data_IF_631603904347
#
_entry.id   IF_631603904347
#
_cell.length_a   1.000
_cell.length_b   1.000
_cell.length_c   1.000
_cell.angle_alpha   90.00
_cell.angle_beta   90.00
_cell.angle_gamma   90.00
#
_symmetry.space_group_name_H-M   'P 1'
#
loop_
_entity.id
_entity.type
_entity.pdbx_description
1 polymer ?
#
# COMPACT_ATOMS: atom_id res chain seq x y z
N UNK A 1 48.05 -51.47 -8.59
CA UNK A 1 49.24 -51.56 -7.63
C UNK A 1 48.30 -49.82 -6.56
N UNK A 2 47.43 -50.54 -5.53
CA UNK A 2 47.92 -50.91 -4.34
C UNK A 2 48.25 -49.89 -2.93
N UNK A 3 47.92 -49.42 -2.26
CA UNK A 3 48.11 -49.27 -1.04
C UNK A 3 47.08 -48.05 -0.49
N UNK A 4 45.97 -48.06 0.26
CA UNK A 4 46.13 -48.35 1.58
C UNK A 4 46.59 -47.44 2.13
N UNK A 5 46.23 -46.94 3.53
CA UNK A 5 46.59 -46.47 5.06
C UNK A 5 46.13 -45.25 5.62
N UNK A 6 45.75 -44.95 6.52
CA UNK A 6 44.80 -45.65 7.99
C UNK A 6 44.82 -44.34 8.29
N UNK A 7 43.44 -44.59 9.50
CA UNK A 7 42.71 -43.76 10.04
C UNK A 7 43.73 -42.98 11.18
N UNK A 8 43.14 -41.95 11.71
CA UNK A 8 43.79 -41.46 13.11
C UNK A 8 42.19 -39.99 13.87
N UNK A 9 41.55 -40.95 14.68
CA UNK A 9 41.22 -40.34 15.52
C UNK A 9 41.69 -38.99 16.66
N UNK A 10 41.19 -38.00 16.76
CA UNK A 10 41.45 -37.35 18.11
C UNK A 10 40.22 -36.49 18.20
N UNK A 11 40.38 -35.81 19.07
CA UNK A 11 39.02 -35.64 20.22
C UNK A 11 38.32 -34.68 20.11
N UNK A 12 36.66 -34.49 20.58
CA UNK A 12 35.79 -33.62 20.60
C UNK A 12 36.31 -33.05 21.57
N UNK A 13 35.91 -31.38 21.24
CA UNK A 13 36.51 -29.88 21.83
C UNK A 13 35.06 -29.65 22.09
N UNK A 14 33.83 -29.44 23.01
CA UNK A 14 32.97 -28.74 23.40
C UNK A 14 32.66 -27.27 22.84
N UNK A 15 32.31 -26.32 21.48
CA UNK A 15 31.93 -25.71 21.36
C UNK A 15 30.87 -24.81 22.19
N UNK A 16 30.65 -23.88 22.75
CA UNK A 16 29.70 -23.20 23.65
C UNK A 16 28.55 -22.80 22.58
N UNK A 17 27.18 -23.25 22.66
CA UNK A 17 26.21 -22.70 22.13
C UNK A 17 25.95 -21.13 22.09
N UNK A 18 25.80 -20.73 20.74
CA UNK A 18 25.39 -19.48 20.84
C UNK A 18 24.09 -18.73 20.77
N UNK A 19 24.41 -17.27 21.86
CA UNK A 19 23.21 -16.93 22.19
C UNK A 19 22.54 -16.38 21.09
N UNK A 20 21.02 -16.83 21.20
CA UNK A 20 20.09 -16.83 20.34
C UNK A 20 19.66 -15.11 20.10
N UNK A 21 19.67 -14.43 18.63
CA UNK A 21 19.61 -13.11 18.48
C UNK A 21 18.34 -12.16 19.42
N UNK A 22 18.51 -10.91 19.47
CA UNK A 22 17.88 -10.13 20.24
C UNK A 22 16.33 -9.65 20.02
N UNK A 23 15.53 -10.45 20.86
CA UNK A 23 14.27 -10.08 20.70
C UNK A 23 13.45 -8.62 20.08
N UNK A 24 12.96 -8.67 18.30
CA UNK A 24 12.71 -8.13 18.13
C UNK A 24 10.99 -7.43 18.28
N UNK A 25 10.74 -6.08 18.52
CA UNK A 25 9.33 -5.44 18.79
C UNK A 25 8.59 -6.02 18.31
N UNK A 26 8.75 -7.02 17.17
CA UNK A 26 7.39 -7.49 16.67
C UNK A 26 7.09 -9.20 17.51
N UNK A 27 7.61 -9.07 18.39
CA UNK A 27 7.30 -10.48 19.07
C UNK A 27 7.08 -10.41 20.37
N UNK A 28 7.02 -8.61 20.50
CA UNK A 28 6.12 -8.48 21.84
C UNK A 28 5.15 -8.20 21.47
N UNK A 29 4.20 -7.27 19.93
CA UNK A 29 3.39 -7.19 19.75
C UNK A 29 2.69 -8.86 19.20
N UNK A 30 2.48 -9.83 19.16
CA UNK A 30 2.73 -11.22 19.11
C UNK A 30 2.08 -11.45 19.94
N UNK A 31 3.01 -11.43 21.12
CA UNK A 31 2.46 -11.25 22.34
C UNK A 31 1.51 -11.20 23.33
N UNK A 32 1.37 -9.65 23.06
CA UNK A 32 0.06 -9.38 23.46
C UNK A 32 -1.24 -9.56 22.56
N UNK A 33 -1.22 -9.96 21.54
CA UNK A 33 -2.53 -10.74 20.68
C UNK A 33 -2.94 -12.52 21.05
N UNK A 34 -1.48 -12.60 21.43
CA UNK A 34 -1.87 -14.04 21.80
C UNK A 34 -2.76 -14.21 23.22
N UNK A 35 -2.67 -12.88 24.36
CA UNK A 35 -3.41 -12.86 25.66
C UNK A 35 -4.85 -12.86 25.43
N UNK A 36 -5.69 -12.55 24.17
CA UNK A 36 -6.71 -12.09 24.18
C UNK A 36 -7.59 -13.23 23.20
N UNK A 37 -6.46 -14.47 22.92
CA UNK A 37 -7.44 -15.67 22.37
C UNK A 37 -7.94 -16.49 23.28
N UNK A 38 -7.67 -17.14 24.72
CA UNK A 38 -7.86 -17.90 25.43
C UNK A 38 -9.15 -17.65 25.81
N UNK A 39 -10.48 -18.07 25.34
CA UNK A 39 -11.88 -18.08 26.48
C UNK A 39 -11.43 -19.15 27.38
N UNK A 40 -11.80 -19.15 28.97
CA UNK A 40 -12.04 -19.70 29.68
C UNK A 40 -13.07 -21.04 29.35
N UNK A 41 -12.85 -22.01 30.14
CA UNK A 41 -14.16 -23.01 30.00
C UNK A 41 -15.46 -22.54 30.57
N UNK A 42 -16.22 -23.53 30.37
CA UNK A 42 -17.98 -23.18 30.88
C UNK A 42 -17.76 -23.25 32.48
N UNK A 43 -18.67 -22.31 33.35
CA UNK A 43 -19.73 -23.33 34.28
C UNK A 43 -19.39 -22.15 35.39
N UNK A 44 -20.14 -21.23 36.09
CA UNK A 44 -20.64 -21.24 37.26
C UNK A 44 -21.30 -20.18 37.47
N UNK A 45 -22.77 -20.63 38.08
CA UNK A 45 -23.48 -18.72 38.10
C UNK A 45 -23.54 -18.43 39.74
N UNK A 46 -22.90 -16.90 39.44
CA UNK A 46 -22.97 -15.85 40.54
C UNK A 46 -23.05 -14.87 40.79
N UNK A 47 -23.87 -14.53 41.34
CA UNK A 47 -24.60 -13.02 41.12
C UNK A 47 -23.46 -12.64 42.09
N UNK A 48 -22.75 -11.35 41.72
CA UNK A 48 -22.93 -9.64 42.81
C UNK A 48 -22.40 -8.50 42.14
N UNK A 49 -23.14 -7.43 42.39
CA UNK A 49 -23.03 -6.55 42.85
C UNK A 49 -21.60 -5.47 42.27
N UNK A 50 -22.28 -4.47 41.50
CA UNK A 50 -21.64 -3.36 40.59
C UNK A 50 -20.71 -2.58 41.64
N UNK A 51 -19.23 -2.21 40.27
CA UNK A 51 -18.80 -1.02 40.42
C UNK A 51 -18.76 -0.65 39.28
N UNK A 52 -19.00 0.24 38.89
CA UNK A 52 -18.86 1.08 37.35
C UNK A 52 -17.47 1.93 37.87
N UNK A 53 -16.36 1.97 37.18
CA UNK A 53 -15.23 2.67 37.58
C UNK A 53 -15.60 3.28 36.39
N UNK A 54 -15.05 4.75 35.56
CA UNK A 54 -15.19 5.15 34.37
C UNK A 54 -13.69 5.07 33.56
N UNK A 55 -14.47 4.69 32.02
CA UNK A 55 -13.38 3.92 31.30
C UNK A 55 -12.17 5.16 30.85
N UNK A 56 -12.31 6.45 31.01
CA UNK A 56 -11.49 7.46 30.61
C UNK A 56 -10.13 7.59 31.37
N UNK A 57 -9.39 6.81 32.75
CA UNK A 57 -8.56 7.17 33.03
C UNK A 57 -7.23 6.00 33.40
N UNK A 58 -7.66 4.49 32.52
CA UNK A 58 -6.65 3.42 32.34
C UNK A 58 -6.29 3.53 30.55
N UNK A 59 -6.57 4.63 29.78
CA UNK A 59 -5.87 5.00 28.46
C UNK A 59 -5.04 6.05 28.52
N UNK A 60 -4.62 7.16 29.80
CA UNK A 60 -4.45 8.10 30.15
C UNK A 60 -2.44 7.39 30.39
N UNK A 61 -2.96 6.21 31.27
CA UNK A 61 -1.61 5.71 32.08
C UNK A 61 -1.20 5.17 31.55
N UNK A 62 -1.26 4.62 30.13
CA UNK A 62 -0.79 3.53 29.16
C UNK A 62 0.31 4.51 27.95
N UNK A 63 -0.72 5.91 28.06
CA UNK A 63 0.34 6.81 26.80
C UNK A 63 1.61 7.36 27.58
N UNK A 64 1.47 7.52 29.01
CA UNK A 64 2.22 8.39 29.73
C UNK A 64 3.96 7.24 30.28
N UNK A 65 3.39 5.74 30.53
CA UNK A 65 4.77 4.83 30.38
C UNK A 65 5.34 5.01 29.38
N UNK A 66 4.74 4.70 28.17
CA UNK A 66 5.38 4.21 27.00
C UNK A 66 5.92 5.61 26.49
N UNK A 67 6.10 6.65 26.88
CA UNK A 67 7.15 7.39 26.28
C UNK A 67 8.06 7.97 27.11
N UNK A 68 7.97 7.58 28.46
CA UNK A 68 8.67 7.73 29.43
C UNK A 68 10.09 6.59 29.25
N UNK A 69 9.58 5.43 28.93
CA UNK A 69 10.23 4.56 28.66
C UNK A 69 11.61 4.66 27.07
N UNK A 70 10.29 5.61 26.34
CA UNK A 70 11.05 6.12 24.79
C UNK A 70 12.44 6.79 25.39
N UNK A 71 12.16 7.38 26.21
CA UNK A 71 13.20 8.44 26.13
C UNK A 71 14.66 8.08 27.28
N UNK A 72 14.49 6.97 28.09
CA UNK A 72 15.12 6.70 28.67
C UNK A 72 16.26 5.67 27.88
N UNK A 73 15.85 5.22 27.05
CA UNK A 73 16.42 4.75 26.05
C UNK A 73 17.40 4.59 24.88
N UNK A 74 17.00 6.49 25.29
CA UNK A 74 17.79 7.13 24.43
C UNK A 74 19.10 8.19 25.22
N UNK A 75 19.46 7.90 26.54
CA UNK A 75 20.23 8.71 27.43
C UNK A 75 19.97 10.23 27.91
N UNK A 76 18.89 10.83 27.27
CA UNK A 76 18.53 11.90 27.74
C UNK A 76 17.70 12.16 29.21
N UNK A 77 18.58 13.34 29.95
CA UNK A 77 18.02 13.24 31.43
C UNK A 77 16.79 14.41 31.16
N UNK A 78 15.39 14.53 31.68
CA UNK A 78 14.56 15.32 31.56
C UNK A 78 14.45 16.40 32.47
N UNK A 79 14.64 17.66 32.15
CA UNK A 79 14.71 18.97 33.41
C UNK A 79 13.54 18.70 34.17
N UNK A 80 14.00 18.86 35.54
CA UNK A 80 12.80 19.09 36.76
C UNK A 80 12.07 20.41 36.27
N UNK A 81 10.58 20.06 36.55
CA UNK A 81 9.76 21.58 36.24
C UNK A 81 10.05 21.96 37.82
N UNK A 82 10.11 23.27 37.26
CA UNK A 82 9.91 24.46 38.58
C UNK A 82 8.09 24.59 38.89
N UNK A 83 7.80 24.72 40.44
CA UNK A 83 6.54 25.24 41.21
C UNK A 83 5.99 26.44 40.63
N UNK A 84 4.77 26.78 40.33
CA UNK A 84 4.20 27.61 39.90
C UNK A 84 3.65 28.81 41.22
N UNK A 85 4.60 29.91 40.70
CA UNK A 85 4.03 31.35 41.06
C UNK A 85 4.30 32.38 40.54
N UNK A 86 2.97 32.85 40.46
CA UNK A 86 2.49 34.31 40.39
C UNK A 86 2.66 34.90 38.97
N UNK A 87 1.48 35.80 38.51
CA UNK A 87 0.75 36.62 37.61
C UNK A 87 1.70 37.77 37.40
N UNK A 88 2.67 37.89 36.16
CA UNK A 88 2.93 39.13 35.34
C UNK A 88 3.21 39.19 34.48
N UNK A 89 2.51 39.94 33.84
CA UNK A 89 2.88 40.23 31.94
C UNK A 89 3.78 41.27 32.21
N UNK A 90 4.58 41.09 30.96
CA UNK A 90 5.83 41.44 29.94
C UNK A 90 6.53 40.65 29.26
N UNK A 91 6.63 41.17 28.04
CA UNK A 91 6.91 40.50 26.52
C UNK A 91 7.86 40.50 26.42
N UNK A 92 8.32 39.28 26.00
CA UNK A 92 9.76 38.59 25.70
C UNK A 92 9.82 38.18 24.46
N UNK A 93 10.35 39.23 23.40
CA UNK A 93 11.08 38.79 21.99
C UNK A 93 11.86 37.13 22.15
N UNK A 94 11.47 36.03 21.36
CA UNK A 94 12.69 34.98 21.30
C UNK A 94 12.95 35.03 20.18
N UNK A 95 14.63 34.98 20.35
CA UNK A 95 15.15 35.22 19.21
C UNK A 95 15.34 33.44 18.67
N UNK A 96 14.71 33.48 17.55
CA UNK A 96 15.04 32.39 17.57
C UNK A 96 16.61 31.80 17.23
N UNK A 97 17.22 30.59 17.67
CA UNK A 97 18.26 30.01 16.98
C UNK A 97 18.21 28.79 15.76
N UNK A 98 18.53 29.02 14.56
CA UNK A 98 18.57 27.90 13.63
C UNK A 98 18.45 26.35 13.94
N UNK A 99 17.41 25.97 14.75
CA UNK A 99 17.54 24.34 14.28
C UNK A 99 17.21 23.45 12.86
N UNK A 100 18.32 22.70 12.41
CA UNK A 100 18.46 22.10 11.00
C UNK A 100 17.17 22.16 10.61
N UNK A 101 16.66 21.70 9.88
CA UNK A 101 15.77 21.54 8.98
C UNK A 101 14.56 20.19 9.45
N UNK A 102 15.20 19.33 9.74
CA UNK A 102 15.12 17.23 9.69
C UNK A 102 14.04 18.04 10.82
N UNK A 103 13.68 18.16 11.60
CA UNK A 103 12.81 18.25 13.16
C UNK A 103 11.35 19.01 12.49
N UNK A 104 11.38 20.25 11.89
CA UNK A 104 10.35 21.04 10.99
C UNK A 104 9.54 20.15 10.79
N UNK A 105 10.12 19.28 9.41
CA UNK A 105 8.95 18.44 9.14
C UNK A 105 8.25 17.17 9.64
N UNK A 106 8.81 16.64 10.67
CA UNK A 106 9.04 15.19 11.66
C UNK A 106 7.51 16.19 12.65
N UNK A 107 7.61 17.09 12.98
CA UNK A 107 6.78 18.08 13.78
C UNK A 107 5.67 18.65 12.66
N UNK A 108 5.54 19.13 11.72
CA UNK A 108 4.75 19.34 10.95
C UNK A 108 3.85 17.93 10.58
N UNK A 109 4.29 16.96 10.30
CA UNK A 109 3.91 15.69 10.35
C UNK A 109 2.99 15.06 11.21
N UNK A 110 3.36 15.06 12.55
CA UNK A 110 3.12 14.74 13.47
C UNK A 110 1.59 15.59 14.16
N UNK A 111 1.84 17.08 13.57
CA UNK A 111 1.00 17.58 14.11
C UNK A 111 -0.33 17.78 13.21
N UNK A 112 -0.09 17.13 11.58
CA UNK A 112 -0.77 16.70 10.58
C UNK A 112 -1.73 15.62 10.94
N UNK A 113 -1.20 14.70 11.60
CA UNK A 113 -2.00 13.22 11.79
C UNK A 113 -2.70 13.35 13.69
N UNK A 114 -2.00 14.24 14.57
CA UNK A 114 -2.93 14.46 15.90
C UNK A 114 -4.33 15.38 15.61
N UNK A 115 -4.21 16.38 14.40
CA UNK A 115 -5.62 16.92 14.64
C UNK A 115 -5.97 16.42 13.69
N UNK A 116 -5.97 15.32 12.91
CA UNK A 116 -6.81 14.87 12.10
C UNK A 116 -8.08 13.84 12.48
N UNK A 117 -8.40 14.03 14.14
CA UNK A 117 -9.23 13.74 14.69
C UNK A 117 -10.86 14.57 14.95
N UNK A 118 -10.45 15.85 14.25
CA UNK A 118 -11.50 16.69 13.79
C UNK A 118 -11.76 16.97 12.12
N UNK A 119 -13.22 16.54 11.57
CA UNK A 119 -13.92 16.70 10.45
C UNK A 119 -12.66 17.54 9.69
N UNK A 120 -12.77 17.00 8.52
CA UNK A 120 -12.52 18.06 7.06
C UNK A 120 -12.16 19.25 7.34
N UNK A 121 -10.62 19.46 7.42
CA UNK A 121 -9.89 20.97 6.56
C UNK A 121 -8.83 20.00 5.28
N UNK A 122 -8.84 19.67 4.45
CA UNK A 122 -8.09 19.33 3.68
C UNK A 122 -7.61 20.72 3.31
N UNK A 123 -6.13 20.92 3.34
CA UNK A 123 -5.35 21.82 2.33
C UNK A 123 -6.01 21.34 1.16
N UNK A 124 -6.84 22.24 0.25
CA UNK A 124 -6.69 22.58 -1.39
C UNK A 124 -5.23 22.78 -1.27
N UNK A 125 -4.55 21.75 -2.46
CA UNK A 125 -3.65 22.18 -3.20
C UNK A 125 -3.59 23.27 -4.07
N UNK A 126 -2.31 23.41 -4.27
CA UNK A 126 -2.31 24.81 -4.85
C UNK A 126 -3.07 24.52 -5.86
N UNK A 127 -3.53 25.71 -6.50
CA UNK A 127 -4.36 25.41 -7.73
C UNK A 127 -4.10 24.78 -8.62
N UNK A 128 -4.07 23.87 -9.68
CA UNK A 128 -3.32 23.23 -10.98
C UNK A 128 -3.93 24.14 -11.64
N UNK A 129 -4.27 25.25 -11.30
CA UNK A 129 -4.58 26.39 -13.05
C UNK A 129 -3.46 27.14 -13.42
N UNK A 130 -1.96 26.87 -12.60
CA UNK A 130 -0.97 27.13 -13.45
C UNK A 130 0.54 26.33 -13.31
N UNK A 131 -0.03 25.04 -13.81
CA UNK A 131 1.18 24.07 -14.36
C UNK A 131 1.56 24.18 -15.47
N UNK A 132 2.47 24.35 -16.54
CA UNK A 132 2.32 24.45 -17.56
C UNK A 132 2.18 22.84 -17.85
N UNK A 133 1.37 22.07 -18.84
CA UNK A 133 1.56 20.84 -19.23
C UNK A 133 2.67 20.68 -19.75
N UNK A 134 3.05 19.09 -19.27
CA UNK A 134 4.10 18.58 -20.19
C UNK A 134 3.68 17.68 -21.44
N UNK A 135 4.25 17.38 -22.09
CA UNK A 135 4.19 16.20 -23.40
C UNK A 135 4.82 14.72 -22.92
N UNK A 136 3.79 14.22 -22.69
CA UNK A 136 4.12 11.91 -22.55
C UNK A 136 5.34 12.33 -23.07
N UNK A 137 5.51 12.60 -24.16
CA UNK A 137 6.56 11.90 -25.30
C UNK A 137 7.86 12.24 -24.59
N UNK A 138 7.98 13.79 -24.41
CA UNK A 138 9.28 14.40 -23.39
C UNK A 138 9.69 14.57 -22.28
N UNK A 139 8.29 13.90 -21.59
CA UNK A 139 9.14 13.10 -20.24
C UNK A 139 9.10 11.85 -20.07
N UNK A 140 8.74 11.19 -21.06
CA UNK A 140 9.44 9.74 -21.62
C UNK A 140 10.70 10.18 -21.87
N UNK A 141 11.37 11.21 -23.14
CA UNK A 141 12.58 11.44 -23.47
C UNK A 141 13.59 11.67 -22.30
N UNK A 142 13.14 11.91 -20.90
CA UNK A 142 13.95 12.56 -19.92
C UNK A 142 14.37 11.79 -19.38
N UNK A 143 13.00 10.39 -19.25
CA UNK A 143 13.19 9.47 -18.05
C UNK A 143 14.78 8.20 -18.81
N UNK A 144 14.33 8.36 -20.41
CA UNK A 144 15.39 7.51 -20.70
C UNK A 144 16.60 8.14 -21.09
N UNK A 145 16.74 9.05 -20.84
CA UNK A 145 17.87 10.20 -20.89
C UNK A 145 18.40 9.67 -19.34
N UNK A 146 17.96 9.53 -18.38
CA UNK A 146 18.75 9.29 -17.24
C UNK A 146 18.94 8.01 -16.97
N UNK A 147 17.72 6.89 -17.88
CA UNK A 147 18.77 5.54 -18.24
C UNK A 147 19.29 5.17 -18.76
N UNK A 148 19.98 6.19 -19.73
CA UNK A 148 20.53 5.45 -21.00
C UNK A 148 21.83 4.49 -20.60
N UNK A 149 22.51 4.21 -19.78
CA UNK A 149 23.02 3.48 -19.45
C UNK A 149 22.57 1.99 -18.82
N UNK A 150 21.30 2.57 -19.03
CA UNK A 150 20.73 0.79 -18.02
C UNK A 150 20.18 0.10 -19.31
N UNK A 151 19.63 -1.04 -18.90
CA UNK A 151 18.70 -2.21 -20.08
C UNK A 151 17.14 -1.45 -20.08
N UNK A 152 16.94 -1.27 -21.38
CA UNK A 152 15.11 -0.86 -21.52
C UNK A 152 14.67 -1.85 -20.72
N UNK A 153 13.33 -1.14 -20.66
CA UNK A 153 12.39 -1.72 -19.63
C UNK A 153 11.81 -3.04 -20.36
N UNK A 154 11.39 -3.94 -19.28
CA UNK A 154 10.33 -5.38 -19.86
C UNK A 154 9.30 -3.94 -20.70
N UNK A 155 9.37 -5.31 -22.06
CA UNK A 155 8.07 -5.02 -22.76
C UNK A 155 6.52 -6.01 -22.61
N UNK A 156 5.67 -5.78 -22.31
CA UNK A 156 4.62 -6.46 -22.00
C UNK A 156 2.94 -6.29 -23.05
N UNK A 157 2.52 -7.34 -23.91
CA UNK A 157 1.90 -7.06 -24.46
C UNK A 157 -0.13 -7.20 -24.11
N UNK A 158 -0.76 -6.70 -24.27
CA UNK A 158 -2.34 -7.16 -24.07
C UNK A 158 -2.53 -8.16 -24.64
N UNK A 159 -3.20 -8.76 -23.52
CA UNK A 159 -3.70 -10.17 -24.29
C UNK A 159 -5.70 -9.62 -24.50
N UNK A 160 -6.33 -9.63 -25.45
CA UNK A 160 -7.49 -9.42 -25.94
C UNK A 160 -8.71 -10.82 -25.30
N UNK A 161 -9.77 -10.26 -24.16
CA UNK A 161 -10.56 -11.06 -23.89
C UNK A 161 -11.79 -10.72 -24.19
N UNK A 162 -12.40 -10.30 -25.10
CA UNK A 162 -13.43 -9.58 -25.41
C UNK A 162 -14.34 -11.32 -26.02
N UNK A 163 -15.23 -11.08 -25.75
CA UNK A 163 -16.29 -12.10 -25.84
C UNK A 163 -17.09 -11.77 -26.98
N UNK A 164 -17.46 -10.87 -27.52
CA UNK A 164 -18.10 -10.13 -28.50
C UNK A 164 -18.33 -8.82 -28.76
N UNK A 165 -17.71 -8.51 -30.08
CA UNK A 165 -18.42 -7.35 -31.02
C UNK A 165 -17.42 -6.15 -30.35
N UNK A 166 -17.74 -4.64 -31.20
CA UNK A 166 -17.35 -3.66 -30.85
C UNK A 166 -18.15 -2.37 -29.88
N UNK A 167 -17.20 -2.52 -28.68
CA UNK A 167 -18.19 -1.07 -27.51
C UNK A 167 -18.37 -0.33 -28.33
N UNK A 168 -19.47 0.62 -27.68
CA UNK A 168 -19.83 1.88 -28.24
C UNK A 168 -19.14 2.50 -27.90
N UNK A 169 -18.72 2.74 -26.32
CA UNK A 169 -17.72 3.70 -26.22
C UNK A 169 -15.92 3.13 -25.73
N UNK A 170 -14.91 3.93 -25.77
CA UNK A 170 -13.62 3.26 -25.88
C UNK A 170 -13.40 2.66 -24.60
N UNK A 171 -12.77 1.90 -23.93
CA UNK A 171 -12.94 1.34 -22.94
C UNK A 171 -12.09 1.67 -21.82
N UNK A 172 -11.82 1.66 -20.57
CA UNK A 172 -11.75 2.91 -19.14
C UNK A 172 -10.23 1.49 -19.27
N UNK A 173 -8.99 2.30 -18.75
CA UNK A 173 -8.21 1.69 -18.47
C UNK A 173 -7.29 1.59 -17.10
N UNK A 174 -7.53 0.69 -16.30
CA UNK A 174 -7.34 1.12 -15.03
C UNK A 174 -5.71 -0.04 -15.01
N UNK A 175 -4.70 0.67 -13.95
CA UNK A 175 -3.46 0.39 -13.40
C UNK A 175 -3.38 -0.01 -12.31
N UNK A 176 -3.01 -0.63 -11.47
CA UNK A 176 -3.16 -1.13 -10.26
C UNK A 176 -1.21 -1.46 -10.16
N UNK A 177 -1.06 -0.93 -9.11
CA UNK A 177 0.69 -1.36 -8.81
C UNK A 177 1.34 -1.02 -7.27
N UNK A 178 1.47 -1.73 -6.78
CA UNK A 178 2.46 -1.52 -5.29
C UNK A 178 3.97 -0.86 -6.01
N UNK A 179 4.25 0.20 -5.72
CA UNK A 179 5.69 0.46 -6.60
C UNK A 179 6.98 0.86 -5.71
N UNK A 180 6.81 -0.05 -4.71
CA UNK A 180 7.99 -0.11 -3.39
C UNK A 180 8.32 1.40 -3.58
N UNK A 181 8.16 1.72 -1.93
CA UNK A 181 8.48 2.82 -1.22
C UNK A 181 10.34 2.67 -1.56
N UNK A 182 10.69 4.20 -1.68
CA UNK A 182 12.18 4.03 -1.58
C UNK A 182 12.82 3.91 -0.05
N UNK A 183 11.98 4.37 0.87
CA UNK A 183 12.57 3.79 2.09
C UNK A 183 12.43 2.55 2.68
N UNK A 184 11.57 1.28 1.82
CA UNK A 184 11.61 0.28 1.94
C UNK A 184 12.82 -0.55 0.85
N UNK A 185 12.89 -0.18 -0.68
CA UNK A 185 13.41 -0.40 -1.15
C UNK A 185 14.99 -0.33 -1.09
N UNK A 186 15.43 0.76 -0.63
CA UNK A 186 16.62 0.99 -0.39
C UNK A 186 16.86 0.54 1.10
N UNK A 187 16.04 0.72 2.06
CA UNK A 187 16.72 0.34 3.38
C UNK A 187 16.31 -0.69 4.27
N UNK A 188 14.86 -1.34 4.03
CA UNK A 188 14.21 -2.24 4.94
C UNK A 188 14.42 -3.76 4.34
N UNK A 189 13.87 -3.62 3.20
CA UNK A 189 13.26 -4.76 2.23
C UNK A 189 14.27 -6.07 2.43
N UNK A 190 15.62 -5.56 1.98
CA UNK A 190 16.55 -6.45 2.21
C UNK A 190 16.95 -7.35 1.12
N UNK A 191 16.63 -6.55 -0.31
CA UNK A 191 17.09 -7.36 -1.20
C UNK A 191 18.07 -8.41 -1.68
N UNK A 192 18.36 -9.32 -1.73
CA UNK A 192 19.58 -10.45 -1.34
C UNK A 192 20.75 -10.20 -2.95
N UNK A 193 19.66 -10.49 -3.91
CA UNK A 193 20.61 -10.46 -5.62
C UNK A 193 20.13 -9.16 -6.66
N UNK A 194 19.47 -8.45 -5.74
CA UNK A 194 19.14 -7.00 -6.44
C UNK A 194 19.95 -5.86 -6.58
N UNK A 195 21.03 -5.61 -7.32
CA UNK A 195 21.70 -4.52 -7.85
C UNK A 195 21.44 -3.70 -6.84
N UNK A 196 21.72 -2.79 -6.11
CA UNK A 196 21.95 -1.85 -5.02
C UNK A 196 21.90 -0.81 -5.75
N UNK A 197 22.19 -0.26 -6.70
CA UNK A 197 21.89 0.64 -7.98
C UNK A 197 20.33 0.38 -8.55
N UNK A 198 20.23 -0.81 -8.63
CA UNK A 198 18.50 -0.65 -9.71
C UNK A 198 17.67 -0.71 -8.43
N UNK A 199 17.54 -0.13 -7.14
CA UNK A 199 17.28 0.10 -6.08
C UNK A 199 17.31 1.85 -5.41
N UNK A 200 18.18 2.60 -6.18
CA UNK A 200 18.27 3.84 -6.25
C UNK A 200 16.66 4.53 -6.49
N UNK A 201 16.56 5.13 -5.69
CA UNK A 201 14.91 6.08 -6.26
C UNK A 201 15.06 7.27 -7.37
N UNK A 202 16.22 7.39 -7.69
CA UNK A 202 16.14 8.68 -9.00
C UNK A 202 16.21 7.71 -10.05
N UNK A 203 16.50 6.32 -10.18
CA UNK A 203 17.00 5.62 -11.42
C UNK A 203 15.50 4.62 -11.29
N UNK A 204 14.28 4.72 -10.34
CA UNK A 204 13.23 3.74 -10.35
C UNK A 204 12.13 4.44 -10.35
N UNK A 205 12.14 5.73 -10.54
CA UNK A 205 11.02 6.89 -10.48
C UNK A 205 10.93 7.19 -12.05
N UNK A 206 12.69 7.11 -12.41
CA UNK A 206 12.05 6.70 -14.35
C UNK A 206 11.41 5.68 -14.66
N UNK A 207 11.88 4.44 -14.18
CA UNK A 207 11.23 2.94 -14.86
C UNK A 207 9.91 2.94 -14.05
N UNK A 208 9.60 3.69 -12.99
CA UNK A 208 7.97 3.86 -12.69
C UNK A 208 7.33 4.83 -14.28
N UNK A 209 7.68 6.36 -13.95
CA UNK A 209 7.09 7.01 -14.68
C UNK A 209 7.16 6.71 -16.15
N UNK A 210 8.14 5.62 -16.96
CA UNK A 210 8.14 5.37 -17.90
C UNK A 210 7.21 3.96 -18.43
N UNK A 211 6.84 3.11 -17.48
CA UNK A 211 5.84 1.92 -17.23
C UNK A 211 4.28 2.78 -17.10
N UNK A 212 3.96 4.03 -16.55
CA UNK A 212 2.72 4.50 -16.37
C UNK A 212 2.55 5.05 -18.40
N UNK A 213 3.69 5.64 -18.70
CA UNK A 213 3.67 6.54 -19.88
C UNK A 213 3.31 5.23 -20.75
N UNK A 214 3.90 3.93 -20.67
CA UNK A 214 3.75 3.31 -21.95
C UNK A 214 2.58 2.64 -22.08
N UNK A 215 1.99 2.42 -20.73
CA UNK A 215 0.79 2.14 -21.03
C UNK A 215 -0.75 3.04 -20.74
N UNK A 216 -0.45 3.84 -20.54
CA UNK A 216 -1.36 4.97 -20.52
C UNK A 216 -3.00 4.53 -19.34
N UNK A 217 -2.32 4.39 -18.19
CA UNK A 217 -3.66 4.22 -17.73
C UNK A 217 -5.27 5.25 -17.55
N UNK A 218 -6.23 5.17 -17.74
CA UNK A 218 -7.27 6.49 -17.40
C UNK A 218 -7.29 6.42 -15.78
N UNK A 219 -6.92 5.55 -15.11
CA UNK A 219 -7.08 5.60 -13.72
C UNK A 219 -5.71 4.66 -13.01
N UNK A 220 -4.94 5.22 -11.71
CA UNK A 220 -4.17 4.54 -11.53
C UNK A 220 -4.24 4.42 -10.03
N UNK A 221 -3.58 3.30 -9.59
CA UNK A 221 -4.00 2.76 -7.88
C UNK A 221 -2.38 2.66 -7.88
N UNK A 222 -2.45 3.41 -6.48
CA UNK A 222 -0.83 3.12 -6.40
C UNK A 222 -0.51 2.47 -4.99
N UNK A 223 0.42 1.28 -4.19
CA UNK A 223 0.89 1.56 -2.92
C UNK A 223 2.28 1.76 -3.00
N UNK A 224 2.17 1.50 -1.37
CA UNK A 224 3.88 1.59 -1.12
C UNK A 224 4.21 3.63 -1.75
N UNK A 225 3.34 4.30 -2.28
CA UNK A 225 3.66 5.64 -2.32
C UNK A 225 4.37 6.38 -0.96
N UNK A 226 5.36 6.96 -1.19
CA UNK A 226 6.44 7.85 -0.50
C UNK A 226 6.82 9.26 -1.15
N UNK A 227 6.41 9.50 -2.16
CA UNK A 227 7.15 10.62 -2.94
C UNK A 227 5.50 10.94 -3.66
N UNK A 228 4.71 11.20 -3.21
CA UNK A 228 3.55 11.70 -3.75
C UNK A 228 3.55 13.17 -3.80
N UNK A 229 3.95 13.96 -3.24
CA UNK A 229 4.24 15.17 -3.11
C UNK A 229 4.99 16.12 -3.87
N UNK A 230 6.32 15.62 -4.15
CA UNK A 230 7.60 15.62 -4.40
C UNK A 230 7.84 15.01 -6.34
N UNK A 231 7.10 14.14 -6.20
CA UNK A 231 7.54 13.14 -7.35
C UNK A 231 6.09 13.49 -8.36
N UNK A 232 5.15 12.50 -7.75
CA UNK A 232 3.80 11.89 -8.78
C UNK A 232 2.97 12.79 -9.12
N UNK A 233 2.41 13.75 -7.83
CA UNK A 233 1.75 14.67 -7.69
C UNK A 233 1.83 15.89 -9.22
N UNK A 234 3.22 16.36 -8.99
CA UNK A 234 3.36 17.48 -9.80
C UNK A 234 3.87 16.81 -11.14
N UNK A 235 4.12 15.89 -11.60
CA UNK A 235 4.46 15.49 -12.74
C UNK A 235 3.15 15.00 -13.71
N UNK A 236 2.23 14.30 -12.54
CA UNK A 236 0.97 13.53 -13.46
C UNK A 236 0.27 14.88 -13.20
N UNK A 237 -0.12 15.68 -12.33
CA UNK A 237 -1.07 16.64 -12.89
C UNK A 237 -0.60 17.44 -14.42
N UNK A 238 0.41 17.11 -14.20
CA UNK A 238 0.68 18.04 -15.05
C UNK A 238 0.81 17.25 -16.97
N UNK A 239 -0.26 15.78 -16.66
CA UNK A 239 -0.04 15.08 -17.91
C UNK A 239 -1.35 14.75 -17.66
N UNK A 240 -2.65 16.27 -16.72
CA UNK A 240 -3.55 15.60 -16.95
C UNK A 240 -4.34 15.03 -16.04
N UNK A 241 -3.75 14.54 -14.48
CA UNK A 241 -4.26 13.46 -13.86
C UNK A 241 -4.61 14.25 -12.57
N UNK A 242 -6.36 14.21 -11.64
CA UNK A 242 -6.14 14.26 -10.73
C UNK A 242 -6.02 13.07 -9.80
N UNK A 243 -4.95 13.67 -8.63
CA UNK A 243 -4.27 12.70 -7.41
C UNK A 243 -5.13 12.62 -6.36
N UNK A 244 -5.08 12.11 -5.83
CA UNK A 244 -5.37 11.72 -4.13
C UNK A 244 -4.38 10.76 -3.32
N UNK A 245 -4.12 11.38 -2.28
CA UNK A 245 -2.83 10.34 -1.61
C UNK A 245 -3.61 10.36 -0.07
N UNK A 246 -3.90 8.83 0.21
CA UNK A 246 -3.47 9.15 1.72
C UNK A 246 -2.79 7.87 2.51
N UNK A 247 -1.72 8.61 3.37
CA UNK A 247 -0.57 8.26 4.23
C UNK A 247 -1.23 7.43 5.03
N UNK A 248 -0.93 6.12 5.19
CA UNK A 248 -0.53 4.84 6.71
C UNK A 248 -0.34 6.19 7.88
N UNK A 249 -1.35 5.84 8.83
CA UNK A 249 -0.92 6.61 10.11
C UNK A 249 0.26 6.12 10.78
N UNK A 250 1.08 5.32 10.29
CA UNK A 250 2.31 4.79 10.87
C UNK A 250 2.39 3.54 9.57
N UNK A 251 3.88 3.92 9.28
CA UNK A 251 4.53 3.15 8.21
C UNK A 251 5.95 2.58 8.47
N UNK A 252 6.59 1.73 8.13
CA UNK A 252 7.60 1.45 8.91
C UNK A 252 9.10 1.94 7.65
N UNK A 253 8.51 2.81 7.08
CA UNK A 253 9.39 3.60 6.55
C UNK A 253 9.92 4.72 6.72
N UNK A 254 8.90 5.21 8.49
CA UNK A 254 9.39 6.21 9.06
C UNK A 254 10.59 5.95 10.20
N UNK A 255 11.06 4.59 10.14
CA UNK A 255 12.27 3.80 10.79
C UNK A 255 13.08 3.96 9.97
N UNK A 256 13.29 4.50 8.82
CA UNK A 256 14.55 4.82 7.59
C UNK A 256 14.69 6.12 7.81
N UNK A 257 16.52 6.08 8.07
CA UNK A 257 17.09 7.64 8.16
C UNK A 257 16.82 8.51 6.60
N UNK A 258 16.57 9.85 6.70
CA UNK A 258 16.05 10.61 5.40
C UNK A 258 14.71 10.52 4.60
N UNK A 259 13.84 9.33 5.57
CA UNK A 259 12.48 9.08 4.51
C UNK A 259 11.93 10.36 4.32
N UNK A 260 10.83 9.95 3.70
CA UNK A 260 9.84 11.06 3.18
C UNK A 260 8.60 11.26 3.45
N UNK A 261 8.26 10.28 4.91
CA UNK A 261 7.06 10.45 6.16
C UNK A 261 6.70 8.74 5.72
N UNK A 262 5.30 8.37 6.15
CA UNK A 262 4.67 7.43 6.17
C UNK A 262 4.37 6.96 4.26
N UNK A 263 4.60 5.92 3.89
CA UNK A 263 4.24 5.46 2.78
C UNK A 263 2.39 5.54 2.92
N UNK A 264 2.04 5.33 1.87
CA UNK A 264 0.33 5.43 1.23
C UNK A 264 -0.21 4.49 0.09
N UNK A 265 -1.64 4.92 0.07
CA UNK A 265 -2.16 4.90 -1.10
C UNK A 265 -2.72 5.57 -1.79
N UNK A 266 -2.00 5.87 -3.12
CA UNK A 266 -2.65 7.33 -4.16
C UNK A 266 -3.52 6.57 -5.17
N UNK A 267 -4.31 7.66 -5.79
CA UNK A 267 -5.70 7.18 -6.42
C UNK A 267 -5.26 8.19 -7.76
N UNK A 268 -4.93 7.79 -8.94
CA UNK A 268 -5.32 9.16 -9.81
C UNK A 268 -6.41 9.01 -10.98
N UNK A 269 -6.74 9.62 -11.71
CA UNK A 269 -7.50 9.35 -12.59
C UNK A 269 -7.59 10.79 -14.13
N UNK A 270 -7.74 10.52 -15.44
CA UNK A 270 -7.68 11.24 -15.85
C UNK A 270 -8.40 12.39 -16.43
N UNK A 271 -8.38 13.83 -16.18
CA UNK A 271 -9.12 14.99 -15.70
C UNK A 271 -9.99 14.85 -17.04
N UNK A 272 -9.84 15.08 -17.90
CA UNK A 272 -10.73 14.92 -19.73
C UNK A 272 -11.84 13.92 -19.47
N UNK A 273 -11.11 12.51 -18.86
CA UNK A 273 -12.30 11.24 -19.13
C UNK A 273 -13.32 11.14 -17.77
N UNK A 274 -12.82 11.99 -16.97
CA UNK A 274 -13.72 11.28 -15.55
C UNK A 274 -13.79 12.87 -14.73
N UNK A 275 -14.82 12.76 -13.98
CA UNK A 275 -15.23 14.13 -12.49
C UNK A 275 -15.41 13.63 -11.93
N UNK A 276 -15.02 13.56 -10.94
CA UNK A 276 -14.77 13.16 -9.35
C UNK A 276 -16.68 13.75 -8.66
N UNK A 277 -17.23 13.19 -8.05
CA UNK A 277 -18.52 13.05 -7.42
C UNK A 277 -18.43 12.87 -5.57
N UNK A 278 -17.47 12.01 -5.72
CA UNK A 278 -17.03 11.66 -4.30
C UNK A 278 -15.92 11.17 -3.98
N UNK A 279 -15.21 11.50 -3.12
CA UNK A 279 -14.50 10.64 -2.14
C UNK A 279 -14.37 10.43 -0.75
N UNK A 280 -13.55 9.48 -0.75
CA UNK A 280 -13.46 8.95 0.96
C UNK A 280 -11.93 8.44 1.18
N UNK A 281 -11.54 8.48 2.11
CA UNK A 281 -10.62 8.23 2.96
C UNK A 281 -10.76 6.99 3.60
N UNK A 282 -10.27 5.95 3.63
CA UNK A 282 -10.74 4.94 4.97
C UNK A 282 -9.82 4.47 5.69
N UNK A 283 -9.40 4.66 6.81
CA UNK A 283 -9.12 3.96 7.65
C UNK A 283 -9.55 2.77 8.58
N UNK A 284 -8.99 1.65 7.54
CA UNK A 284 -9.33 0.16 8.24
C UNK A 284 -9.07 -0.42 9.34
N UNK A 285 -10.05 -1.07 9.82
CA UNK A 285 -10.51 -1.46 11.27
C UNK A 285 -10.24 -3.26 11.06
N UNK A 286 -9.57 -3.36 11.94
CA UNK A 286 -9.61 -5.17 12.47
C UNK A 286 -9.76 -5.32 13.88
N UNK A 287 -10.86 -6.32 14.37
CA UNK A 287 -10.83 -6.71 15.69
C UNK A 287 -11.33 -5.63 16.40
N UNK A 288 -12.77 -4.67 15.76
CA UNK A 288 -12.67 -3.17 16.42
C UNK A 288 -11.79 -2.44 16.72
N UNK A 289 -10.24 -2.41 16.13
CA UNK A 289 -9.13 -1.19 16.34
C UNK A 289 -9.16 -0.81 14.70
N UNK A 290 -8.54 0.44 14.68
CA UNK A 290 -8.53 1.35 13.61
C UNK A 290 -6.75 1.11 13.50
N UNK A 291 -6.87 0.22 12.80
CA UNK A 291 -5.47 -0.15 11.84
C UNK A 291 -4.28 0.86 11.22
N UNK A 292 -3.27 0.32 11.02
CA UNK A 292 -2.15 1.19 9.65
C UNK A 292 -2.26 0.87 8.36
N UNK A 293 -3.29 0.26 8.12
CA UNK A 293 -3.73 -0.36 6.51
C UNK A 293 -4.62 1.10 6.39
N UNK A 294 -4.76 1.57 5.25
CA UNK A 294 -5.89 2.97 4.78
C UNK A 294 -5.89 2.38 3.11
N UNK A 295 -7.19 2.78 2.60
CA UNK A 295 -7.69 2.78 1.51
C UNK A 295 -8.51 4.12 1.17
N UNK A 296 -8.40 4.38 -0.16
CA UNK A 296 -9.28 5.68 -1.04
C UNK A 296 -10.22 5.00 -1.98
N UNK A 297 -11.75 5.47 -1.70
CA UNK A 297 -13.11 5.17 -2.33
C UNK A 297 -13.15 6.28 -3.19
N UNK A 298 -13.33 6.54 -3.90
CA UNK A 298 -13.92 7.44 -5.31
C UNK A 298 -14.44 7.27 -6.33
N UNK A 299 -15.99 7.69 -6.21
CA UNK A 299 -16.52 7.87 -7.21
C UNK A 299 -16.61 9.17 -8.53
N UNK A 300 -16.43 8.38 -9.68
CA UNK A 300 -16.52 8.84 -10.48
C UNK A 300 -17.38 8.79 -11.49
N UNK A 301 -17.74 9.82 -12.31
CA UNK A 301 -18.68 9.89 -13.50
C UNK A 301 -17.96 10.03 -14.84
N UNK A 302 -17.86 8.62 -15.84
CA UNK A 302 -17.20 9.15 -16.78
C UNK A 302 -17.71 10.42 -17.56
N UNK A 303 -16.93 11.64 -18.21
CA UNK A 303 -18.13 12.71 -19.07
C UNK A 303 -18.51 11.80 -20.27
N UNK A 304 -17.71 10.65 -21.06
CA UNK A 304 -18.43 10.54 -22.46
C UNK A 304 -19.41 9.81 -22.26
N UNK A 305 -19.83 8.70 -21.32
CA UNK A 305 -20.86 7.72 -20.89
C UNK A 305 -22.07 8.84 -20.08
N UNK A 306 -21.97 9.33 -19.20
CA UNK A 306 -22.47 10.06 -17.90
C UNK A 306 -22.55 8.93 -16.99
N UNK A 307 -22.07 7.88 -17.21
CA UNK A 307 -21.91 6.81 -16.22
C UNK A 307 -21.49 6.81 -14.86
N UNK A 308 -21.31 6.26 -13.73
CA UNK A 308 -20.71 6.26 -12.29
C UNK A 308 -19.73 5.13 -12.25
N UNK A 309 -18.68 5.31 -11.42
CA UNK A 309 -18.20 4.15 -11.23
C UNK A 309 -17.31 4.45 -9.96
N UNK A 310 -17.29 3.80 -9.15
CA UNK A 310 -16.49 3.53 -7.54
C UNK A 310 -15.19 3.31 -8.18
N UNK A 311 -14.18 3.73 -7.60
CA UNK A 311 -12.79 2.98 -7.67
C UNK A 311 -12.45 2.97 -6.52
N UNK A 312 -11.60 2.07 -5.58
CA UNK A 312 -11.14 1.76 -4.77
C UNK A 312 -9.69 1.21 -4.85
N UNK A 313 -8.62 1.52 -3.89
CA UNK A 313 -7.42 1.39 -3.76
C UNK A 313 -6.98 1.38 -1.74
N UNK A 314 -6.40 -0.20 -1.93
CA UNK A 314 -6.18 -0.02 -0.87
C UNK A 314 -4.77 -0.81 -0.89
N UNK A 315 -4.20 -0.90 0.02
CA UNK A 315 -3.22 -2.09 0.95
C UNK A 315 -2.99 -2.54 2.62
N UNK A 316 -3.18 -4.38 2.19
CA UNK A 316 -3.67 -4.81 3.57
C UNK A 316 -2.46 -5.17 4.26
N UNK A 317 -2.63 -5.70 5.82
CA UNK A 317 -1.70 -5.81 6.40
C UNK A 317 -0.70 -7.01 5.97
N UNK A 318 1.23 -6.60 5.62
CA UNK A 318 1.34 -7.48 5.21
C UNK A 318 2.00 -9.00 6.53
N UNK A 319 2.88 -10.05 5.67
CA UNK A 319 3.30 -10.74 6.54
C UNK A 319 2.36 -11.71 6.88
N UNK A 320 3.05 -13.45 6.91
CA UNK A 320 2.54 -14.23 6.83
C UNK A 320 2.07 -14.40 8.79
N UNK A 321 0.99 -14.65 9.39
CA UNK A 321 0.18 -14.98 10.66
C UNK A 321 -0.72 -13.82 10.69
N UNK A 322 -0.89 -12.98 10.11
CA UNK A 322 -1.64 -11.87 9.67
C UNK A 322 -2.99 -11.96 9.15
N UNK A 323 -3.37 -13.10 8.77
CA UNK A 323 -4.43 -13.92 7.93
C UNK A 323 -5.46 -13.24 8.15
N UNK A 324 -5.63 -13.73 9.66
CA UNK A 324 -6.99 -13.46 10.45
C UNK A 324 -7.78 -11.71 10.37
N UNK A 325 -6.50 -10.94 10.58
CA UNK A 325 -6.35 -9.54 10.60
C UNK A 325 -6.40 -9.24 9.44
N UNK A 326 -6.07 -9.51 8.32
CA UNK A 326 -6.20 -9.31 6.58
C UNK A 326 -7.80 -9.69 6.60
N UNK A 327 -8.32 -10.38 6.90
CA UNK A 327 -10.17 -11.06 6.31
C UNK A 327 -10.56 -9.52 7.06
N UNK A 328 -10.41 -9.64 8.34
CA UNK A 328 -11.39 -8.79 9.52
C UNK A 328 -11.04 -6.98 8.23
N UNK A 329 -9.89 -7.09 8.06
CA UNK A 329 -9.41 -5.68 7.19
C UNK A 329 -10.51 -5.73 5.96
N UNK A 330 -10.68 -6.82 5.61
CA UNK A 330 -11.13 -6.99 3.72
C UNK A 330 -12.36 -6.72 3.88
N UNK A 331 -13.09 -7.68 5.50
CA UNK A 331 -14.62 -7.48 5.39
C UNK A 331 -15.14 -5.88 6.11
N UNK A 332 -14.11 -5.02 6.32
CA UNK A 332 -14.23 -3.69 6.78
C UNK A 332 -14.22 -2.79 5.69
N UNK A 333 -13.07 -3.13 4.67
CA UNK A 333 -13.30 -2.61 3.30
C UNK A 333 -14.59 -2.73 2.44
N UNK A 334 -14.87 -4.29 2.23
CA UNK A 334 -16.08 -4.31 1.38
C UNK A 334 -17.19 -3.57 2.15
N UNK A 335 -17.87 -3.38 3.30
CA UNK A 335 -18.83 -2.84 4.22
C UNK A 335 -18.69 -1.40 3.89
N UNK A 336 -17.17 -0.91 3.47
CA UNK A 336 -17.50 1.05 3.63
C UNK A 336 -17.40 0.92 1.60
N UNK A 337 -17.60 -0.21 1.26
CA UNK A 337 -17.40 -0.29 -0.69
C UNK A 337 -19.16 -0.27 -0.36
N UNK A 338 -19.99 -0.93 -0.17
CA UNK A 338 -21.03 -1.14 -0.11
C UNK A 338 -21.76 -0.19 0.08
N UNK A 339 -21.70 0.79 1.29
CA UNK A 339 -22.18 1.86 1.62
C UNK A 339 -22.18 3.05 0.91
N UNK A 340 -20.75 3.39 0.08
CA UNK A 340 -20.41 4.16 -1.20
C UNK A 340 -21.62 3.91 -2.01
N UNK A 341 -20.96 1.98 -2.84
CA UNK A 341 -21.66 1.64 -3.75
C UNK A 341 -23.27 1.67 -3.54
N UNK A 342 -23.65 2.19 -2.63
CA UNK A 342 -25.02 1.98 -2.42
C UNK A 342 -25.92 0.78 -2.68
N UNK A 343 -25.44 -0.14 -2.31
CA UNK A 343 -25.60 -1.47 -2.05
C UNK A 343 -25.24 -2.32 -3.98
N UNK A 344 -24.41 -2.03 -4.18
CA UNK A 344 -23.61 -2.12 -5.75
C UNK A 344 -24.78 -1.68 -7.06
N UNK A 345 -25.31 -0.75 -6.45
CA UNK A 345 -25.83 0.34 -7.73
C UNK A 345 -25.01 0.66 -8.32
N UNK A 346 -23.95 1.36 -8.42
CA UNK A 346 -22.23 1.92 -8.54
C UNK A 346 -21.86 0.44 -8.68
N UNK A 347 -21.40 0.87 -10.13
CA UNK A 347 -20.21 -0.23 -10.56
C UNK A 347 -18.86 -0.14 -9.71
N UNK A 348 -18.17 -0.92 -9.14
CA UNK A 348 -16.89 -0.93 -8.19
C UNK A 348 -15.67 -1.68 -8.96
N UNK A 349 -14.70 -0.73 -8.84
CA UNK A 349 -13.62 -1.58 -9.45
C UNK A 349 -12.59 -1.54 -7.74
N UNK A 350 -12.01 -2.53 -7.83
CA UNK A 350 -11.21 -2.58 -5.88
C UNK A 350 -9.82 -3.15 -6.57
N UNK A 351 -8.98 -2.03 -6.13
CA UNK A 351 -7.41 -2.30 -6.84
C UNK A 351 -6.63 -2.39 -5.26
N UNK A 352 -5.50 -3.40 -5.43
CA UNK A 352 -5.30 -3.28 -4.08
C UNK A 352 -3.47 -4.24 -4.65
N UNK A 353 -2.56 -4.41 -3.14
CA UNK A 353 -2.04 -5.32 -2.57
C UNK A 353 -2.71 -5.91 -1.29
N UNK A 354 -3.17 -6.75 -1.74
CA UNK A 354 -3.93 -7.51 -0.80
C UNK A 354 -3.32 -8.57 0.61
N UNK A 355 -1.73 -8.63 0.05
CA UNK A 355 -1.05 -8.96 0.77
C UNK A 355 -1.50 -10.54 1.23
N UNK A 356 -2.20 -10.95 0.31
CA UNK A 356 -3.12 -12.46 0.17
C UNK A 356 -3.42 -13.15 -0.78
N UNK A 357 -2.58 -14.80 -0.58
CA UNK A 357 -2.87 -15.46 -1.43
C UNK A 357 -4.55 -16.12 -1.74
N UNK A 358 -5.02 -16.32 -3.25
CA UNK A 358 -6.25 -16.87 -3.20
C UNK A 358 -6.95 -18.06 -2.28
N UNK A 359 -5.84 -18.78 -1.93
CA UNK A 359 -6.44 -19.53 -0.48
C UNK A 359 -7.07 -19.09 0.59
N UNK A 360 -6.65 -17.50 0.82
CA UNK A 360 -6.85 -16.73 1.92
C UNK A 360 -7.93 -16.48 2.08
N UNK A 361 -9.08 -16.45 3.77
CA UNK A 361 -10.38 -16.09 3.67
C UNK A 361 -10.64 -14.47 3.00
N UNK A 362 -9.74 -13.71 3.30
CA UNK A 362 -9.92 -12.32 2.69
C UNK A 362 -10.06 -12.13 1.15
N UNK A 363 -9.78 -12.94 0.43
CA UNK A 363 -9.80 -13.42 -0.84
C UNK A 363 -11.18 -13.97 -1.43
N UNK A 364 -11.94 -14.85 -0.33
CA UNK A 364 -13.21 -15.62 -0.45
C UNK A 364 -13.97 -14.89 -0.26
N UNK A 365 -13.67 -13.87 1.19
CA UNK A 365 -14.70 -12.38 1.01
C UNK A 365 -15.12 -11.79 0.08
N UNK A 366 -14.55 -10.85 -0.79
CA UNK A 366 -13.82 -10.52 -1.71
C UNK A 366 -14.87 -10.78 -3.26
N UNK A 367 -14.66 -12.66 -3.37
CA UNK A 367 -15.20 -13.46 -4.37
C UNK A 367 -16.94 -13.75 -3.73
N UNK A 368 -16.93 -13.90 -2.68
CA UNK A 368 -18.54 -14.28 -2.18
C UNK A 368 -19.24 -13.07 -2.02
N UNK A 369 -18.62 -11.67 -2.29
CA UNK A 369 -19.34 -10.57 -1.71
C UNK A 369 -20.63 -9.99 -2.43
N UNK A 370 -21.44 -9.64 -2.11
CA UNK A 370 -22.98 -9.19 -2.35
C UNK A 370 -22.58 -7.73 -3.18
N UNK A 371 -21.35 -7.03 -3.52
CA UNK A 371 -20.94 -6.51 -4.49
C UNK A 371 -20.58 -6.91 -5.84
N UNK A 372 -21.33 -8.32 -6.04
CA UNK A 372 -20.89 -9.11 -7.36
C UNK A 372 -19.90 -9.40 -7.82
N UNK A 373 -18.55 -9.10 -6.99
CA UNK A 373 -17.44 -8.95 -7.57
C UNK A 373 -16.16 -10.23 -8.14
N UNK A 374 -15.72 -9.59 -9.19
CA UNK A 374 -14.56 -11.22 -10.05
C UNK A 374 -13.38 -10.29 -9.62
N UNK A 375 -12.10 -11.38 -9.85
CA UNK A 375 -10.66 -10.65 -10.36
C UNK A 375 -10.57 -10.51 -11.62
N UNK A 376 -10.02 -9.84 -12.16
CA UNK A 376 -9.79 -9.79 -13.78
C UNK A 376 -8.74 -10.25 -14.19
N UNK A 377 -7.50 -10.52 -13.39
CA UNK A 377 -6.62 -11.76 -13.72
C UNK A 377 -6.87 -12.72 -14.08
N UNK A 378 -8.03 -13.20 -13.57
CA UNK A 378 -8.39 -15.09 -13.62
C UNK A 378 -8.75 -15.27 -15.68
N UNK A 379 -8.86 -14.12 -15.66
CA UNK A 379 -9.33 -13.98 -17.37
C UNK A 379 -7.76 -14.84 -18.02
N UNK A 380 -6.79 -14.52 -17.86
CA UNK A 380 -5.36 -14.63 -18.04
C UNK A 380 -5.56 -16.32 -18.43
N UNK A 381 -5.99 -17.38 -17.28
CA UNK A 381 -6.15 -18.55 -17.57
C UNK A 381 -7.35 -18.94 -18.59
N UNK A 382 -6.78 -20.26 -18.91
CA UNK A 382 -7.15 -20.86 -19.72
C UNK A 382 -9.17 -21.22 -19.50
N UNK A 383 -9.24 -21.27 -18.07
CA UNK A 383 -10.65 -21.71 -17.77
C UNK A 383 -11.27 -20.12 -16.79
N UNK A 384 -10.26 -19.39 -17.23
CA UNK A 384 -11.13 -18.09 -16.61
C UNK A 384 -11.23 -18.07 -15.28
N UNK A 385 -10.97 -18.89 -14.58
CA UNK A 385 -10.90 -19.37 -12.96
C UNK A 385 -9.95 -19.16 -11.83
N UNK A 386 -8.60 -19.68 -12.62
CA UNK A 386 -7.88 -19.38 -11.88
C UNK A 386 -6.88 -18.00 -11.94
N UNK A 387 -6.05 -17.54 -10.79
CA UNK A 387 -5.28 -16.37 -10.77
C UNK A 387 -4.10 -16.83 -11.23
N UNK A 388 -3.08 -15.84 -11.77
CA UNK A 388 -2.14 -16.23 -12.11
C UNK A 388 -0.87 -16.58 -10.87
N UNK A 389 0.05 -16.93 -11.35
CA UNK A 389 0.92 -17.56 -10.68
C UNK A 389 1.98 -17.28 -9.16
N UNK A 390 2.08 -15.81 -9.76
CA UNK A 390 2.80 -14.57 -9.09
C UNK A 390 1.99 -13.46 -9.87
N UNK A 391 1.91 -12.23 -8.77
CA UNK A 391 2.02 -11.10 -9.06
C UNK A 391 3.57 -10.10 -8.32
N UNK A 392 4.24 -11.02 -7.45
CA UNK A 392 5.63 -10.45 -6.74
C UNK A 392 6.19 -11.20 -6.75
N UNK A 393 7.68 -11.49 -7.12
CA UNK A 393 8.84 -12.64 -7.33
C UNK A 393 9.75 -11.90 -7.13
N UNK A 394 10.43 -12.40 -5.82
CA UNK A 394 11.78 -11.37 -5.25
C UNK A 394 12.75 -12.48 -4.50
N UNK A 395 13.92 -12.10 -4.20
CA UNK A 395 14.70 -12.70 -3.10
C UNK A 395 15.01 -11.74 -1.96
N UNK A 396 15.02 -12.36 -1.04
CA UNK A 396 15.28 -11.80 0.08
C UNK A 396 16.06 -12.16 1.23
N UNK A 397 16.84 -12.15 1.92
CA UNK A 397 17.72 -12.88 3.00
C UNK A 397 17.23 -13.95 3.46
N UNK A 398 15.98 -13.96 3.90
CA UNK A 398 15.21 -15.13 4.00
C UNK A 398 14.38 -16.41 3.44
N UNK A 399 15.17 -15.96 1.69
CA UNK A 399 14.71 -16.67 0.70
C UNK A 399 14.07 -16.12 -0.31
N UNK A 400 13.79 -16.86 -1.21
CA UNK A 400 13.00 -16.39 -2.37
C UNK A 400 11.24 -16.36 -2.06
N UNK A 401 10.43 -15.74 -2.53
CA UNK A 401 9.05 -15.58 -2.01
C UNK A 401 8.57 -14.82 -3.57
N UNK A 402 7.50 -15.59 -3.92
CA UNK A 402 6.62 -16.22 -5.66
C UNK A 402 5.58 -16.03 -4.87
N UNK A 403 4.71 -15.31 -5.01
CA UNK A 403 3.27 -15.10 -4.49
C UNK A 403 2.45 -13.97 -5.38
N UNK A 404 1.07 -14.78 -5.40
CA UNK A 404 -0.11 -13.67 -5.93
C UNK A 404 -0.86 -12.97 -4.67
N UNK A 405 -0.83 -12.02 -4.52
CA UNK A 405 -0.68 -10.58 -3.78
C UNK A 405 -2.06 -9.35 -4.00
N UNK A 406 -1.52 -9.48 -5.57
CA UNK A 406 -2.09 -7.86 -5.95
C UNK A 406 -3.59 -8.53 -6.71
N UNK A 407 -4.30 -7.60 -6.97
CA UNK A 407 -5.68 -7.79 -7.62
C UNK A 407 -6.32 -6.59 -7.79
N UNK A 408 -7.24 -6.35 -9.04
CA UNK A 408 -8.38 -5.94 -9.39
C UNK A 408 -9.10 -6.54 -9.28
N UNK A 409 -10.29 -6.30 -8.45
CA UNK A 409 -11.33 -6.86 -8.31
C UNK A 409 -12.53 -6.23 -9.23
N UNK A 410 -13.70 -6.56 -9.90
CA UNK A 410 -15.00 -5.58 -10.82
C UNK A 410 -16.02 -6.16 -10.44
N UNK A 411 -16.59 -5.34 -10.42
CA UNK A 411 -18.05 -5.59 -10.54
C UNK A 411 -18.03 -6.85 -12.18
N UNK A 412 -18.77 -7.60 -11.70
CA UNK A 412 -19.06 -7.97 -13.25
C UNK A 412 -20.30 -8.30 -13.62
N UNK A 413 -21.54 -7.99 -12.86
CA UNK A 413 -22.64 -7.32 -13.67
C UNK A 413 -22.73 -6.27 -14.39
N UNK A 414 -22.14 -5.23 -14.63
CA UNK A 414 -21.83 -3.78 -14.29
C UNK A 414 -20.34 -3.53 -15.58
N UNK A 415 -19.52 -4.40 -15.72
CA UNK A 415 -18.54 -4.49 -16.09
C UNK A 415 -18.05 -5.36 -16.88
N UNK A 416 -17.60 -5.58 -18.33
CA UNK A 416 -16.74 -6.23 -18.81
C UNK A 416 -14.70 -5.84 -18.98
N UNK A 417 -14.41 -6.85 -18.93
CA UNK A 417 -12.95 -6.98 -19.07
C UNK A 417 -12.38 -6.77 -20.59
N UNK A 418 -11.92 -6.03 -21.68
CA UNK A 418 -11.64 -6.04 -22.73
C UNK A 418 -10.04 -6.64 -22.83
N UNK A 419 -9.69 -6.04 -22.56
CA UNK A 419 -8.08 -6.73 -22.35
C UNK A 419 -7.33 -6.55 -20.93
N UNK A 420 -6.01 -7.48 -20.45
CA UNK A 420 -5.50 -7.44 -19.57
C UNK A 420 -3.86 -7.36 -20.05
N UNK A 421 -3.32 -6.96 -19.69
CA UNK A 421 -1.60 -6.82 -19.52
C UNK A 421 -1.01 -8.31 -19.11
N UNK A 422 -0.41 -8.81 -20.38
CA UNK A 422 0.26 -10.05 -19.72
C UNK A 422 1.03 -9.74 -18.40
N UNK A 423 1.79 -10.93 -17.64
CA UNK A 423 2.72 -11.21 -17.05
C UNK A 423 3.96 -11.02 -17.46
N UNK A 424 4.95 -10.92 -17.05
CA UNK A 424 6.53 -10.98 -17.54
C UNK A 424 6.57 -12.85 -17.40
N UNK A 425 7.61 -13.28 -17.44
CA UNK A 425 7.70 -14.58 -17.69
C UNK A 425 9.05 -15.15 -16.78
N UNK A 426 8.84 -16.03 -15.89
CA UNK A 426 10.37 -16.11 -15.22
C UNK A 426 11.42 -16.26 -15.73
N UNK A 427 11.60 -16.39 -17.53
CA UNK A 427 13.04 -16.10 -18.06
C UNK A 427 13.30 -14.76 -18.41
N UNK A 428 12.09 -13.37 -18.82
CA UNK A 428 11.80 -12.47 -18.61
C UNK A 428 12.31 -12.02 -17.63
N UNK A 429 11.87 -11.95 -16.20
CA UNK A 429 12.21 -11.78 -14.81
C UNK A 429 13.79 -12.12 -14.30
N UNK A 430 14.09 -13.35 -14.97
CA UNK A 430 15.65 -13.41 -14.66
C UNK A 430 15.96 -14.28 -13.26
N UNK A 431 17.13 -14.80 -13.41
CA UNK A 431 17.45 -15.35 -11.73
C UNK A 431 17.18 -14.42 -10.85
N UNK A 432 17.89 -13.63 -10.64
CA UNK A 432 18.34 -12.29 -9.66
C UNK A 432 16.73 -11.95 -9.00
N UNK A 433 15.68 -12.09 -9.75
CA UNK A 433 14.24 -11.83 -9.47
C UNK A 433 14.21 -10.28 -9.72
N UNK A 434 12.81 -9.91 -8.77
CA UNK A 434 12.67 -8.17 -9.07
C UNK A 434 12.84 -7.68 -7.65
N UNK A 435 13.51 -6.21 -7.58
CA UNK A 435 13.78 -5.59 -8.67
C UNK A 435 14.69 -5.61 -9.07
N UNK A 436 14.93 -5.21 -10.27
CA UNK A 436 15.96 -5.06 -11.25
C UNK A 436 16.63 -3.54 -11.93
N UNK A 437 17.36 -3.49 -13.00
CA UNK A 437 17.57 -2.54 -13.95
C UNK A 437 16.54 -2.63 -15.11
N UNK A 438 15.55 -3.83 -15.41
CA UNK A 438 14.81 -3.59 -16.21
C UNK A 438 13.24 -3.27 -15.76
N UNK A 439 13.36 -3.29 -14.01
CA UNK A 439 11.77 -2.76 -13.67
C UNK A 439 11.88 -2.84 -12.05
N UNK A 440 11.54 -1.82 -11.75
CA UNK A 440 11.75 -1.14 -10.41
C UNK A 440 11.11 -1.17 -9.37
N UNK A 441 10.05 -2.19 -9.17
CA UNK A 441 8.93 -3.02 -7.89
C UNK A 441 9.38 -4.40 -8.30
N UNK A 442 8.95 -5.20 -6.90
CA UNK A 442 9.34 -6.06 -6.71
C UNK A 442 7.64 -7.14 -6.81
N UNK A 443 6.67 -6.13 -7.46
CA UNK A 443 5.35 -6.65 -7.25
C UNK A 443 5.34 -5.77 -9.39
N UNK A 444 4.90 -6.59 -9.69
CA UNK A 444 3.96 -6.32 -11.35
C UNK A 444 3.29 -5.58 -11.47
N UNK A 445 2.88 -4.32 -12.22
CA UNK A 445 2.20 -4.12 -12.62
C UNK A 445 0.68 -4.40 -13.26
N UNK A 446 -0.36 -4.57 -12.64
CA UNK A 446 -1.36 -5.19 -12.88
C UNK A 446 -2.16 -4.01 -14.01
N UNK A 447 -2.88 -4.05 -15.12
CA UNK A 447 -3.15 -3.41 -16.29
C UNK A 447 -4.54 -4.07 -17.15
N UNK A 448 -5.60 -3.66 -16.78
CA UNK A 448 -7.16 -3.78 -17.87
C UNK A 448 -7.70 -2.74 -18.29
N UNK A 449 -8.23 -3.36 -19.26
CA UNK A 449 -9.31 -2.42 -20.22
C UNK A 449 -10.74 -2.93 -19.87
N UNK A 450 -11.10 -1.93 -19.02
CA UNK A 450 -13.05 -2.31 -18.99
C UNK A 450 -14.21 -1.40 -19.57
N UNK A 451 -14.92 -2.41 -19.89
CA UNK A 451 -16.27 -1.49 -20.61
C UNK A 451 -16.90 -1.42 -19.31
N UNK A 452 -18.43 -0.54 -19.55
CA UNK A 452 -19.54 -0.79 -19.01
C UNK A 452 -20.59 -1.38 -20.07
N UNK A 453 -21.00 -2.98 -19.40
CA UNK A 453 -22.10 -3.60 -19.92
C UNK A 453 -23.02 -2.96 -20.44
N UNK A 454 -23.48 -3.44 -21.63
CA UNK A 454 -24.94 -2.63 -22.25
C UNK A 454 -26.24 -2.36 -21.34
N UNK A 455 -27.14 -1.90 -20.71
CA UNK A 455 -27.92 -1.91 -20.34
C UNK A 455 -28.86 -2.66 -20.79
N UNK A 456 -29.78 -3.62 -20.38
CA UNK A 456 -30.63 -5.05 -21.05
C UNK A 456 -31.91 -3.78 -21.49
N UNK A 457 -32.34 -2.81 -20.66
CA UNK A 457 -33.22 -1.76 -20.93
C UNK A 457 -33.31 -0.92 -22.14
N UNK A 458 -31.63 -0.54 -22.18
CA UNK A 458 -31.85 0.77 -23.49
C UNK A 458 -31.96 -0.13 -24.71
N UNK A 459 -32.37 -1.52 -24.92
CA UNK A 459 -32.56 -1.74 -26.34
C UNK A 459 -34.14 -2.36 -26.35
N UNK A 460 -34.92 -1.98 -25.42
CA UNK A 460 -36.49 -1.48 -25.42
C UNK A 460 -37.07 -0.30 -25.98
#
# INVERSE_FOLDING_TARGET
MVALSVLEVAPLTQEPTPKGPPETNERLEERSLQWFSTRPPDGSTGSLLGWRLPVTSVLSSFCALYWSRFLWARGWSAPRLPSPVGVGQSGLVFSACPMGNGTSRLYSALTKTLNSSAASQYLESPDPEHLEPIDPKELLEECRAVLHTRPPRFQRDFVDLRADGPSSHPPMRVMQWNILAQALGEGKDNFAQCPLEALKWEERKCLILEEILAYQPDILCLQEVDHYFDTFQPLLSRLGYQGTFFPKPWSPCLDVEHNNGPDGCALFFLQNRFRLLHSANIRLTAMRLKTNQVAIAQTLECKESGRQLCIAVTHLKARTGWEQFRSAQGCDLLRNLQNITQGAKIPLIVCGDFNAEPTEEVYKHFASSSLNLSSAYKLLSADGQSEPPYTTWKIRTSGECRHTLDYIWYSKHALSVRSALDLLTEEQIGPNRLPSFHYPSDHLSLVCDFSFNEDPDALL
#
